data_IF_262071550403
#
_entry.id   IF_262071550403
#
_cell.length_a   1.000
_cell.length_b   1.000
_cell.length_c   1.000
_cell.angle_alpha   90.00
_cell.angle_beta   90.00
_cell.angle_gamma   90.00
#
_symmetry.space_group_name_H-M   'P 1'
#
loop_
_entity.id
_entity.type
_entity.pdbx_description
1 polymer ?
#
# COMPACT_ATOMS: atom_id res chain seq x y z
N UNK A 1 13.97 23.43 -8.07
CA UNK A 1 13.48 21.93 -7.26
C UNK A 1 14.40 20.65 -8.11
N UNK A 2 15.75 20.95 -7.51
CA UNK A 2 16.91 20.11 -7.96
C UNK A 2 17.74 19.37 -6.41
N UNK A 3 17.02 19.40 -5.73
CA UNK A 3 17.73 18.91 -4.07
C UNK A 3 17.16 17.82 -3.65
N UNK A 4 15.98 17.55 -3.74
CA UNK A 4 15.36 15.78 -3.39
C UNK A 4 15.54 14.64 -4.07
N UNK A 5 16.45 14.96 -4.84
CA UNK A 5 16.77 13.29 -5.60
C UNK A 5 15.61 12.77 -6.61
N UNK A 6 14.19 13.71 -6.94
CA UNK A 6 13.50 13.08 -7.52
C UNK A 6 13.45 13.51 -9.17
N UNK A 7 14.40 12.39 -10.15
CA UNK A 7 14.04 12.79 -11.41
C UNK A 7 12.57 13.17 -12.39
N UNK A 8 12.29 14.17 -13.15
CA UNK A 8 11.65 14.19 -13.58
C UNK A 8 11.25 12.96 -14.16
N UNK A 9 11.47 11.76 -14.66
CA UNK A 9 11.29 10.69 -15.12
C UNK A 9 10.39 9.98 -14.13
N UNK A 10 10.37 9.98 -13.16
CA UNK A 10 9.41 8.94 -11.66
C UNK A 10 8.49 9.90 -11.41
N UNK A 11 8.05 10.44 -11.97
CA UNK A 11 6.51 10.92 -11.77
C UNK A 11 5.97 10.46 -13.11
N UNK A 12 4.91 8.85 -12.53
CA UNK A 12 4.12 8.72 -13.52
C UNK A 12 2.91 9.10 -12.66
N UNK A 13 2.58 9.81 -13.51
CA UNK A 13 1.20 10.13 -14.30
C UNK A 13 -0.04 10.17 -12.85
N UNK A 14 -0.14 11.63 -12.57
CA UNK A 14 -1.62 11.73 -11.46
C UNK A 14 -2.00 12.72 -12.25
N UNK A 15 -3.70 11.76 -13.03
CA UNK A 15 -4.39 12.53 -13.50
C UNK A 15 -4.78 13.63 -12.66
N UNK A 16 -5.01 14.66 -13.32
CA UNK A 16 -5.20 15.96 -12.84
C UNK A 16 -6.54 16.40 -13.75
N UNK A 17 -8.11 16.31 -13.55
CA UNK A 17 -9.02 16.97 -14.52
C UNK A 17 -8.81 18.45 -14.34
N UNK A 18 -8.32 19.02 -15.59
CA UNK A 18 -8.42 20.55 -15.98
C UNK A 18 -8.94 20.47 -17.48
N UNK A 19 -10.16 20.03 -17.65
CA UNK A 19 -10.70 20.37 -18.76
C UNK A 19 -10.33 21.43 -19.86
N UNK A 20 -9.70 21.32 -20.95
CA UNK A 20 -9.43 23.01 -22.09
C UNK A 20 -9.00 22.51 -23.00
N UNK A 21 -9.75 21.78 -23.97
CA UNK A 21 -9.25 22.34 -25.24
C UNK A 21 -8.14 21.65 -26.14
N UNK A 22 -8.16 20.81 -27.58
CA UNK A 22 -7.93 20.75 -28.85
C UNK A 22 -6.45 20.82 -29.42
N UNK A 23 -6.32 19.67 -30.13
CA UNK A 23 -5.47 19.50 -31.87
C UNK A 23 -4.50 18.90 -31.44
N UNK A 24 -4.33 17.79 -31.97
CA UNK A 24 -3.94 17.07 -33.39
C UNK A 24 -2.20 16.60 -33.10
N UNK A 25 -1.91 15.35 -33.03
CA UNK A 25 -0.74 14.87 -33.33
C UNK A 25 -0.84 13.40 -33.55
N UNK A 26 -0.31 12.59 -34.56
CA UNK A 26 -0.10 11.41 -35.16
C UNK A 26 1.48 11.16 -35.50
N UNK A 27 2.40 10.05 -34.96
CA UNK A 27 3.01 9.37 -35.55
C UNK A 27 3.77 8.28 -35.06
N UNK A 28 3.43 7.36 -36.44
CA UNK A 28 4.16 5.90 -35.92
C UNK A 28 5.80 5.88 -35.87
N UNK A 29 6.34 5.12 -35.26
CA UNK A 29 7.61 4.70 -36.15
C UNK A 29 7.53 3.46 -35.65
N UNK A 30 8.21 2.44 -36.58
CA UNK A 30 8.21 0.83 -37.05
C UNK A 30 10.07 0.83 -36.79
N UNK A 31 9.19 -0.86 -35.91
CA UNK A 31 10.40 -1.98 -36.45
C UNK A 31 11.93 -2.37 -36.28
N UNK A 32 12.33 -2.81 -35.59
CA UNK A 32 13.82 -3.98 -35.83
C UNK A 32 14.42 -4.80 -34.79
N UNK A 33 13.71 -6.10 -34.42
CA UNK A 33 13.85 -7.45 -35.27
C UNK A 33 15.08 -7.97 -34.33
N UNK A 34 14.88 -9.56 -34.07
CA UNK A 34 16.07 -10.67 -34.32
C UNK A 34 15.27 -11.90 -33.91
N UNK A 35 15.01 -12.92 -34.09
CA UNK A 35 15.03 -13.97 -33.53
C UNK A 35 15.91 -14.85 -33.55
N UNK A 36 15.88 -15.69 -33.25
CA UNK A 36 16.51 -17.26 -33.65
C UNK A 36 15.59 -18.07 -32.59
N UNK A 37 14.84 -18.95 -34.31
CA UNK A 37 14.55 -20.17 -34.17
C UNK A 37 15.10 -21.83 -32.81
N UNK A 38 13.67 -22.35 -32.00
CA UNK A 38 14.59 -23.57 -31.47
C UNK A 38 12.98 -23.91 -32.11
N UNK A 39 12.93 -25.42 -32.77
CA UNK A 39 12.57 -26.39 -33.37
C UNK A 39 11.86 -27.54 -32.13
N UNK A 40 10.62 -27.75 -32.39
CA UNK A 40 10.11 -29.15 -32.84
C UNK A 40 8.87 -29.44 -33.05
N UNK A 41 8.21 -29.55 -33.79
CA UNK A 41 6.18 -29.91 -34.27
C UNK A 41 6.88 -31.62 -33.25
N UNK A 42 5.68 -31.95 -33.20
CA UNK A 42 4.69 -33.13 -33.19
C UNK A 42 3.42 -33.00 -33.19
N UNK A 43 2.61 -33.22 -34.31
CA UNK A 43 1.66 -33.07 -34.63
C UNK A 43 1.38 -34.95 -34.75
N UNK A 44 0.06 -35.49 -34.28
CA UNK A 44 -0.59 -36.24 -35.12
C UNK A 44 -1.55 -35.93 -35.58
N UNK A 45 -1.46 -36.52 -37.36
CA UNK A 45 -2.30 -36.20 -38.54
C UNK A 45 -2.54 -37.70 -38.38
N UNK A 46 -4.09 -38.13 -38.34
CA UNK A 46 -4.88 -39.50 -38.47
C UNK A 46 -5.99 -39.22 -39.61
N UNK A 47 -5.93 -38.84 -40.63
CA UNK A 47 -6.85 -38.90 -41.91
C UNK A 47 -6.92 -40.59 -41.79
N UNK A 48 -8.36 -41.17 -42.08
CA UNK A 48 -8.88 -42.70 -42.50
C UNK A 48 -10.74 -42.50 -42.17
N UNK A 49 -11.33 -41.81 -42.94
CA UNK A 49 -12.13 -42.62 -43.53
C UNK A 49 -13.62 -42.91 -42.72
N UNK A 50 -14.75 -42.54 -43.55
CA UNK A 50 -15.97 -43.20 -43.52
C UNK A 50 -16.40 -44.66 -42.95
N UNK A 51 -17.18 -44.46 -42.38
CA UNK A 51 -18.50 -45.62 -41.44
C UNK A 51 -19.42 -45.67 -40.84
N UNK A 52 -20.74 -45.51 -41.40
CA UNK A 52 -21.75 -45.14 -40.71
C UNK A 52 -21.60 -45.43 -39.23
N UNK A 53 -22.55 -44.78 -38.30
CA UNK A 53 -22.81 -45.34 -36.99
C UNK A 53 -23.40 -44.12 -36.14
N UNK A 54 -24.81 -43.33 -36.96
CA UNK A 54 -26.09 -42.62 -36.05
C UNK A 54 -26.14 -43.53 -35.32
N UNK A 55 -26.85 -42.81 -34.14
CA UNK A 55 -27.13 -42.99 -32.68
C UNK A 55 -26.28 -43.74 -31.53
N UNK A 56 -25.94 -42.44 -31.02
CA UNK A 56 -25.52 -42.57 -29.81
C UNK A 56 -24.88 -41.52 -29.01
N UNK A 57 -24.86 -39.72 -29.98
CA UNK A 57 -24.03 -38.76 -29.22
C UNK A 57 -25.17 -37.74 -29.11
N UNK A 58 -26.20 -37.71 -28.89
CA UNK A 58 -26.74 -36.61 -28.46
C UNK A 58 -27.40 -36.45 -27.49
N UNK A 59 -27.22 -37.51 -26.79
CA UNK A 59 -26.79 -37.01 -24.93
C UNK A 59 -25.71 -35.94 -24.08
N UNK A 60 -24.80 -36.24 -24.65
CA UNK A 60 -23.25 -35.34 -24.02
C UNK A 60 -23.88 -33.99 -24.31
N UNK A 61 -24.14 -33.32 -25.38
CA UNK A 61 -24.28 -31.77 -26.15
C UNK A 61 -25.15 -30.92 -24.72
N UNK A 62 -26.24 -31.94 -24.35
CA UNK A 62 -27.11 -30.82 -23.83
C UNK A 62 -27.02 -30.25 -22.79
N UNK A 63 -25.63 -30.35 -21.45
CA UNK A 63 -25.31 -30.13 -20.30
C UNK A 63 -24.03 -28.95 -20.40
N UNK A 64 -24.44 -27.90 -20.38
CA UNK A 64 -23.42 -26.64 -20.67
C UNK A 64 -22.46 -26.58 -19.81
N UNK A 65 -20.78 -26.56 -20.08
CA UNK A 65 -19.94 -26.48 -19.46
C UNK A 65 -19.78 -25.66 -18.16
N UNK A 66 -19.77 -26.20 -16.90
CA UNK A 66 -19.75 -25.18 -15.83
C UNK A 66 -17.78 -24.47 -16.51
N UNK A 67 -18.25 -22.74 -16.71
CA UNK A 67 -17.24 -22.14 -16.40
C UNK A 67 -16.43 -21.35 -15.27
N UNK A 68 -15.07 -21.02 -15.01
CA UNK A 68 -15.20 -20.23 -13.84
C UNK A 68 -15.52 -18.93 -13.64
N UNK A 69 -15.64 -18.33 -14.98
CA UNK A 69 -16.13 -16.86 -15.41
C UNK A 69 -17.86 -16.65 -15.19
N UNK A 70 -18.59 -17.94 -15.30
CA UNK A 70 -19.71 -17.83 -15.19
C UNK A 70 -20.01 -17.95 -13.42
N UNK A 71 -19.32 -18.35 -12.49
CA UNK A 71 -19.28 -18.76 -11.39
C UNK A 71 -18.66 -17.44 -10.73
N UNK A 72 -17.83 -16.58 -11.17
CA UNK A 72 -17.37 -15.16 -10.59
C UNK A 72 -18.25 -13.95 -11.02
N UNK A 73 -19.67 -14.84 -12.06
CA UNK A 73 -20.54 -13.79 -12.26
C UNK A 73 -21.58 -14.20 -11.01
N UNK A 74 -21.58 -15.27 -10.65
CA UNK A 74 -22.80 -15.44 -9.55
C UNK A 74 -22.94 -14.63 -8.51
N UNK A 75 -24.64 -14.35 -7.67
CA UNK A 75 -24.95 -13.21 -6.78
C UNK A 75 -24.06 -13.89 -5.16
N UNK A 76 -23.85 -15.07 -5.32
CA UNK A 76 -22.79 -14.87 -3.79
C UNK A 76 -21.43 -14.38 -4.04
N UNK A 77 -21.30 -14.92 -5.28
CA UNK A 77 -19.60 -14.51 -5.48
C UNK A 77 -19.44 -12.56 -5.07
N UNK A 78 -20.69 -11.96 -5.89
CA UNK A 78 -20.50 -10.40 -6.11
C UNK A 78 -20.69 -9.93 -4.79
N UNK A 79 -21.59 -10.61 -4.28
CA UNK A 79 -21.85 -10.11 -2.50
C UNK A 79 -20.61 -10.38 -1.88
N UNK A 80 -19.85 -11.22 -1.80
CA UNK A 80 -19.05 -11.58 -1.45
C UNK A 80 -17.94 -10.93 -1.65
N UNK A 81 -17.27 -10.24 -2.93
CA UNK A 81 -16.79 -9.31 -3.22
C UNK A 81 -17.03 -8.02 -2.58
N UNK A 82 -18.12 -7.31 -2.87
CA UNK A 82 -18.76 -6.47 -2.19
C UNK A 82 -17.80 -6.34 -0.66
N UNK A 83 -18.19 -7.26 0.21
CA UNK A 83 -18.16 -7.67 1.59
C UNK A 83 -16.56 -7.48 1.63
N UNK A 84 -15.75 -8.28 1.37
CA UNK A 84 -14.43 -7.74 1.42
C UNK A 84 -13.76 -6.51 0.66
N UNK A 85 -14.35 -5.79 0.01
CA UNK A 85 -13.95 -4.15 -0.37
C UNK A 85 -14.86 -3.35 0.37
N UNK A 86 -15.39 -3.53 1.20
CA UNK A 86 -16.11 -2.96 3.25
C UNK A 86 -14.99 -2.72 3.58
N UNK A 87 -14.63 -4.32 4.38
CA UNK A 87 -13.35 -4.47 4.89
C UNK A 87 -11.74 -3.78 4.38
N UNK A 88 -11.79 -3.87 3.48
CA UNK A 88 -10.44 -2.72 2.88
C UNK A 88 -10.70 -1.63 2.50
N UNK A 89 -11.76 -1.32 2.90
CA UNK A 89 -11.96 0.14 3.17
C UNK A 89 -12.06 0.81 4.59
N UNK A 90 -12.87 -0.22 5.54
CA UNK A 90 -12.23 -0.15 7.23
C UNK A 90 -10.88 -0.14 7.31
N UNK A 91 -10.08 -1.29 7.02
CA UNK A 91 -8.68 -1.28 7.19
C UNK A 91 -7.83 0.12 6.85
N UNK A 92 -8.00 0.40 5.26
CA UNK A 92 -7.49 1.86 5.39
C UNK A 92 -7.66 2.64 5.80
N UNK A 93 -8.74 3.34 6.38
CA UNK A 93 -9.76 4.29 7.70
C UNK A 93 -9.08 3.95 8.93
N UNK A 94 -9.05 2.63 9.36
CA UNK A 94 -7.94 2.66 10.67
C UNK A 94 -6.51 2.94 10.65
N UNK A 95 -5.75 2.58 9.27
CA UNK A 95 -4.33 3.00 9.31
C UNK A 95 -4.33 4.53 9.15
N UNK A 96 -5.20 5.46 8.04
CA UNK A 96 -5.18 6.70 7.91
C UNK A 96 -5.27 7.27 9.49
N UNK A 97 -6.00 7.03 10.77
CA UNK A 97 -6.38 7.33 11.46
C UNK A 97 -5.26 7.12 12.56
N UNK A 98 -4.56 6.11 12.41
CA UNK A 98 -3.55 5.77 13.37
C UNK A 98 -2.16 6.50 12.71
N UNK A 99 -1.91 7.07 11.66
CA UNK A 99 -0.95 8.03 11.47
C UNK A 99 -1.16 9.05 11.13
N UNK A 100 -2.63 9.88 11.46
CA UNK A 100 -2.69 11.20 11.81
C UNK A 100 -2.56 11.34 13.57
N UNK A 101 -2.96 10.32 14.42
CA UNK A 101 -2.59 9.98 15.75
C UNK A 101 -1.24 10.41 15.88
N UNK A 102 -0.31 9.44 15.36
CA UNK A 102 1.28 9.37 15.61
C UNK A 102 1.68 10.74 15.59
N UNK A 103 1.13 10.72 14.35
CA UNK A 103 1.91 12.51 13.38
C UNK A 103 1.78 13.78 14.66
N UNK A 104 0.84 13.46 15.05
CA UNK A 104 0.17 14.91 15.89
C UNK A 104 0.94 14.44 16.85
N UNK A 105 1.16 13.24 17.68
CA UNK A 105 1.94 12.96 18.72
C UNK A 105 3.50 13.19 19.09
N UNK A 106 3.92 13.05 17.74
CA UNK A 106 5.42 13.22 16.96
C UNK A 106 5.58 14.78 17.05
N UNK A 107 4.45 15.38 16.56
CA UNK A 107 5.02 16.72 16.31
C UNK A 107 4.57 17.31 17.79
N UNK A 108 3.70 17.27 18.44
CA UNK A 108 3.50 17.81 20.12
C UNK A 108 4.95 17.41 21.02
N UNK A 109 5.37 16.63 20.53
CA UNK A 109 6.64 16.05 21.59
C UNK A 109 7.77 16.72 20.97
N UNK A 110 8.13 17.21 19.77
CA UNK A 110 9.06 17.90 19.23
C UNK A 110 8.72 19.51 19.86
N UNK A 111 7.65 19.90 19.69
CA UNK A 111 7.35 20.87 20.17
C UNK A 111 7.41 21.67 21.24
N UNK A 112 7.44 20.71 22.37
CA UNK A 112 7.53 20.67 23.73
C UNK A 112 9.19 20.85 23.55
N UNK A 113 9.89 20.14 22.88
CA UNK A 113 11.20 19.97 23.37
C UNK A 113 12.14 21.22 22.77
N UNK A 114 11.49 21.84 21.76
CA UNK A 114 11.90 22.74 21.51
C UNK A 114 11.88 24.22 22.65
N UNK A 115 10.28 24.06 22.68
CA UNK A 115 9.80 25.25 23.98
C UNK A 115 10.27 25.07 25.20
N UNK A 116 10.97 24.06 25.87
CA UNK A 116 11.59 23.81 26.75
C UNK A 116 13.20 24.30 27.05
N UNK A 117 13.33 23.82 25.60
CA UNK A 117 15.12 24.75 25.34
C UNK A 117 15.57 26.15 25.12
N UNK A 118 14.06 26.80 24.46
CA UNK A 118 14.22 28.46 24.13
C UNK A 118 13.79 28.59 25.89
N UNK A 119 12.77 27.96 26.56
CA UNK A 119 12.24 29.46 27.51
C UNK A 119 13.49 29.05 28.64
N UNK A 120 14.43 27.82 28.77
CA UNK A 120 15.40 27.57 29.66
C UNK A 120 17.13 28.35 29.12
N UNK A 121 16.78 28.70 27.86
CA UNK A 121 18.11 29.08 27.03
C UNK A 121 17.46 31.06 27.62
N UNK A 122 16.04 31.26 27.52
CA UNK A 122 15.96 32.92 27.40
C UNK A 122 16.12 33.28 29.02
N UNK A 123 15.66 31.82 30.36
CA UNK A 123 15.67 32.53 31.29
C UNK A 123 17.07 32.69 31.32
N UNK A 124 18.36 31.83 31.40
CA UNK A 124 19.51 32.20 31.53
C UNK A 124 20.23 33.39 31.38
N UNK A 125 20.02 33.60 30.12
CA UNK A 125 20.11 35.00 29.63
C UNK A 125 19.40 35.97 30.48
N UNK A 126 18.16 36.22 30.19
CA UNK A 126 17.15 37.01 31.36
C UNK A 126 18.44 36.97 32.45
N UNK A 127 19.01 36.61 33.21
CA UNK A 127 19.23 36.30 34.34
C UNK A 127 20.71 37.21 34.54
N UNK A 128 21.57 37.08 33.36
CA UNK A 128 23.18 36.92 33.60
C UNK A 128 22.62 38.66 32.86
N UNK A 129 21.58 39.52 32.02
CA UNK A 129 21.22 40.56 32.14
C UNK A 129 20.92 41.32 33.42
N UNK A 130 20.18 40.89 34.29
CA UNK A 130 20.06 41.34 35.30
C UNK A 130 20.83 41.10 36.36
N UNK A 131 22.26 40.69 36.11
CA UNK A 131 23.43 40.47 37.29
C UNK A 131 24.03 41.00 36.49
N UNK A 132 24.21 41.72 35.30
CA UNK A 132 25.22 42.43 34.56
C UNK A 132 24.81 44.09 35.13
N UNK A 133 23.11 44.34 35.07
CA UNK A 133 22.95 45.66 35.29
C UNK A 133 23.32 46.01 36.74
N UNK A 134 23.24 44.55 38.16
CA UNK A 134 23.64 45.26 39.25
C UNK A 134 24.94 45.18 39.81
N UNK A 135 25.86 44.69 39.56
CA UNK A 135 27.36 44.30 40.03
C UNK A 135 28.00 44.90 38.62
N UNK A 136 28.82 46.08 38.72
CA UNK A 136 29.66 46.80 38.23
C UNK A 136 30.96 46.41 38.71
N UNK A 137 31.69 45.51 37.68
CA UNK A 137 33.24 45.13 38.49
C UNK A 137 33.89 43.42 38.20
N UNK A 138 34.99 43.23 38.30
CA UNK A 138 35.54 41.91 38.02
C UNK A 138 34.76 40.73 38.05
N UNK A 139 34.14 40.71 38.93
CA UNK A 139 32.91 39.69 38.97
C UNK A 139 31.30 39.27 38.13
N UNK A 140 31.67 40.97 36.95
CA UNK A 140 31.23 40.52 36.06
C UNK A 140 31.50 39.34 34.93
N UNK A 141 32.93 39.12 34.69
CA UNK A 141 33.30 38.52 33.63
C UNK A 141 32.90 37.39 33.70
N UNK A 142 33.54 36.60 35.08
CA UNK A 142 33.31 35.38 35.59
C UNK A 142 31.52 34.78 35.77
N UNK A 143 30.50 35.88 35.81
CA UNK A 143 29.08 35.59 36.10
C UNK A 143 28.86 35.46 34.39
N UNK A 144 29.20 35.95 33.42
CA UNK A 144 29.15 35.84 32.01
C UNK A 144 30.27 34.90 31.43
N UNK A 145 31.04 34.10 31.53
CA UNK A 145 31.60 32.83 31.64
C UNK A 145 30.95 31.65 32.02
N UNK A 146 30.63 31.74 33.46
CA UNK A 146 29.76 30.66 33.60
C UNK A 146 27.99 30.47 33.52
N UNK A 147 27.38 31.63 32.85
CA UNK A 147 25.92 31.81 32.08
C UNK A 147 26.45 31.03 30.72
N UNK A 148 27.38 31.56 29.86
CA UNK A 148 28.02 30.77 28.45
C UNK A 148 28.06 29.09 29.00
N UNK A 149 29.19 28.97 29.79
CA UNK A 149 29.11 27.20 30.36
C UNK A 149 27.85 26.35 29.92
N UNK A 150 26.73 27.25 30.77
CA UNK A 150 25.10 26.58 31.23
C UNK A 150 24.58 26.83 29.82
N UNK A 151 24.83 27.65 29.10
CA UNK A 151 23.98 27.76 27.93
C UNK A 151 24.71 26.74 26.78
N UNK A 152 26.35 26.61 26.31
CA UNK A 152 26.69 25.81 26.37
C UNK A 152 26.47 24.02 26.28
N UNK A 153 26.21 23.48 27.87
CA UNK A 153 25.83 22.32 28.48
C UNK A 153 24.73 22.47 27.87
N UNK A 154 23.30 23.58 28.39
CA UNK A 154 22.13 23.15 27.90
C UNK A 154 21.85 22.87 25.92
N UNK A 155 22.70 23.14 25.36
CA UNK A 155 22.51 23.29 23.65
C UNK A 155 23.06 22.07 23.75
N UNK A 156 24.28 21.47 23.89
CA UNK A 156 24.40 20.23 24.11
C UNK A 156 23.78 19.33 24.58
N UNK A 157 22.78 18.99 25.50
CA UNK A 157 21.86 17.97 26.29
C UNK A 157 20.45 18.18 24.99
N UNK A 158 20.15 18.95 24.70
CA UNK A 158 19.11 19.29 23.88
C UNK A 158 19.25 19.10 22.53
N UNK A 159 20.47 19.29 21.70
CA UNK A 159 20.99 18.54 20.66
C UNK A 159 21.04 16.34 21.07
N UNK A 160 21.45 16.34 21.70
CA UNK A 160 21.48 14.89 22.10
C UNK A 160 19.87 14.07 22.10
N UNK A 161 19.09 15.18 23.08
CA UNK A 161 18.02 14.72 23.08
C UNK A 161 16.76 14.87 22.04
N UNK A 162 17.34 15.76 20.46
CA UNK A 162 16.80 15.90 19.49
C UNK A 162 17.04 14.67 18.50
N UNK A 163 17.85 14.65 18.53
CA UNK A 163 18.84 13.16 17.92
C UNK A 163 18.21 11.65 18.81
N UNK A 164 17.38 11.59 20.05
CA UNK A 164 17.55 10.71 20.55
C UNK A 164 15.98 10.62 20.11
N UNK A 165 14.78 11.28 20.35
CA UNK A 165 13.74 11.49 19.59
C UNK A 165 13.59 11.26 18.33
N UNK A 166 14.15 11.34 17.27
CA UNK A 166 14.23 11.59 15.66
C UNK A 166 14.72 10.24 15.65
N UNK A 167 15.57 9.89 16.75
CA UNK A 167 16.06 7.92 16.20
C UNK A 167 14.51 7.28 16.48
N UNK A 168 13.96 7.26 17.84
CA UNK A 168 12.61 6.97 18.48
C UNK A 168 11.65 7.19 17.04
N UNK A 169 11.36 8.51 17.24
CA UNK A 169 9.93 8.92 15.90
C UNK A 169 10.25 7.70 14.30
N UNK A 170 11.61 7.54 14.26
CA UNK A 170 11.97 6.93 12.94
C UNK A 170 11.28 5.40 13.52
N UNK A 171 11.95 4.93 14.17
CA UNK A 171 11.77 3.30 15.01
C UNK A 171 10.14 3.33 14.51
N UNK A 172 9.84 4.38 16.05
CA UNK A 172 7.74 4.28 15.97
C UNK A 172 6.91 3.96 14.47
N UNK A 173 7.66 4.75 13.61
CA UNK A 173 6.76 5.05 12.01
C UNK A 173 7.22 4.22 11.45
N UNK A 174 8.90 3.44 10.98
CA UNK A 174 9.28 2.11 10.30
C UNK A 174 8.09 0.86 11.16
N UNK A 175 7.52 0.63 12.38
CA UNK A 175 6.90 -0.32 13.15
C UNK A 175 5.99 -0.38 12.76
N UNK A 176 4.94 1.05 12.71
CA UNK A 176 3.54 1.07 12.08
C UNK A 176 3.43 0.95 10.54
N UNK A 177 4.58 1.59 9.82
CA UNK A 177 4.45 1.22 8.52
C UNK A 177 4.50 -0.55 8.20
N UNK A 178 5.57 -1.18 8.96
CA UNK A 178 5.26 -2.67 8.61
C UNK A 178 4.47 -3.73 9.49
N UNK A 179 3.83 -3.07 10.77
CA UNK A 179 2.89 -3.71 11.03
C UNK A 179 1.55 -3.27 9.85
N UNK A 180 1.23 -2.21 9.32
CA UNK A 180 0.21 -1.85 8.66
C UNK A 180 0.08 -2.77 7.04
N UNK A 181 1.51 -3.01 6.43
CA UNK A 181 2.02 -3.74 5.47
C UNK A 181 1.81 -5.36 6.06
N UNK A 182 1.76 -5.75 7.13
CA UNK A 182 1.59 -6.84 7.58
C UNK A 182 0.05 -7.51 7.21
N UNK A 183 -0.19 -6.28 8.53
CA UNK A 183 -2.16 -6.36 8.11
C UNK A 183 -2.86 -6.72 6.80
N UNK A 184 -2.52 -5.66 5.76
CA UNK A 184 -2.49 -5.47 4.42
C UNK A 184 -2.17 -6.94 3.50
N UNK A 185 -1.24 -7.38 3.67
CA UNK A 185 -0.79 -8.75 3.39
C UNK A 185 -1.66 -9.97 3.99
N UNK A 186 -1.83 -9.91 5.28
CA UNK A 186 -2.88 -11.13 5.98
C UNK A 186 -4.10 -10.52 5.14
N UNK A 187 -4.82 -9.46 5.42
CA UNK A 187 -6.34 -9.48 4.50
C UNK A 187 -6.23 -9.98 3.21
N UNK A 188 -5.09 -9.73 2.30
CA UNK A 188 -5.26 -10.43 0.58
C UNK A 188 -5.28 -11.98 0.99
N UNK A 189 -4.43 -12.42 1.90
CA UNK A 189 -4.11 -13.90 1.60
C UNK A 189 -5.28 -14.48 1.64
N UNK A 190 -6.34 -13.58 3.18
CA UNK A 190 -7.20 -14.11 3.43
C UNK A 190 -8.34 -13.86 2.46
N UNK A 191 -8.85 -13.41 1.73
CA UNK A 191 -9.46 -12.85 0.64
C UNK A 191 -9.19 -13.35 -0.12
N UNK A 192 -8.55 -13.99 -1.19
CA UNK A 192 -7.40 -15.02 -1.85
C UNK A 192 -8.28 -16.45 -1.72
N UNK A 193 -7.91 -16.77 -0.18
CA UNK A 193 -8.46 -18.20 0.14
C UNK A 193 -10.12 -18.10 0.32
N UNK A 194 -10.89 -17.33 0.80
CA UNK A 194 -12.41 -17.29 0.82
C UNK A 194 -12.63 -17.04 -0.52
N UNK A 195 -12.17 -16.37 -1.29
CA UNK A 195 -12.57 -16.50 -3.19
C UNK A 195 -12.28 -17.69 -3.65
N UNK A 196 -11.38 -18.63 -3.47
CA UNK A 196 -10.93 -20.04 -4.20
C UNK A 196 -12.08 -20.58 -3.47
N UNK A 197 -12.38 -20.51 -1.90
CA UNK A 197 -12.98 -21.62 -1.45
C UNK A 197 -14.37 -21.92 -1.72
N UNK A 198 -14.90 -20.51 -2.02
CA UNK A 198 -16.66 -19.85 -2.44
C UNK A 198 -16.64 -20.36 -4.33
N UNK A 199 -15.66 -20.10 -4.59
CA UNK A 199 -15.57 -20.56 -6.15
C UNK A 199 -15.79 -22.22 -6.30
N UNK A 200 -15.08 -22.99 -5.03
CA UNK A 200 -14.98 -24.36 -5.31
C UNK A 200 -16.16 -24.78 -4.80
N UNK A 201 -16.82 -23.90 -4.04
CA UNK A 201 -18.88 -24.85 -3.47
C UNK A 201 -19.28 -24.47 -4.29
N UNK A 202 -19.42 -23.35 -5.47
CA UNK A 202 -20.19 -23.07 -5.96
C UNK A 202 -20.05 -23.69 -7.45
N UNK A 203 -18.94 -24.42 -7.63
CA UNK A 203 -18.51 -25.26 -8.85
C UNK A 203 -19.42 -26.33 -8.24
N UNK A 204 -19.13 -26.95 -7.14
CA UNK A 204 -19.60 -28.51 -6.58
C UNK A 204 -21.04 -28.39 -6.60
N UNK A 205 -21.70 -27.41 -6.25
CA UNK A 205 -23.28 -27.06 -6.46
C UNK A 205 -23.74 -27.37 -7.62
N UNK A 206 -22.96 -26.58 -8.47
CA UNK A 206 -23.23 -26.88 -10.17
C UNK A 206 -22.99 -28.21 -10.96
N UNK A 207 -21.77 -28.81 -10.55
CA UNK A 207 -22.06 -30.08 -11.10
C UNK A 207 -23.16 -31.39 -10.32
N UNK A 208 -23.09 -30.98 -9.06
CA UNK A 208 -24.07 -31.71 -8.57
C UNK A 208 -25.81 -31.17 -9.13
N UNK A 209 -25.95 -29.94 -9.62
CA UNK A 209 -27.10 -29.88 -10.30
C UNK A 209 -27.46 -30.93 -11.64
N UNK A 210 -26.60 -30.76 -12.31
CA UNK A 210 -26.23 -30.93 -13.58
C UNK A 210 -26.05 -32.39 -13.26
N UNK A 211 -25.58 -33.01 -12.30
CA UNK A 211 -25.75 -34.69 -12.46
C UNK A 211 -26.89 -35.05 -11.99
N UNK A 212 -28.07 -34.06 -11.02
CA UNK A 212 -29.46 -34.17 -11.21
C UNK A 212 -30.12 -34.19 -12.19
N UNK A 213 -29.76 -33.56 -13.10
CA UNK A 213 -30.38 -32.92 -14.20
C UNK A 213 -30.27 -34.15 -15.42
N UNK A 214 -29.67 -34.87 -15.53
CA UNK A 214 -29.09 -35.71 -15.71
C UNK A 214 -29.52 -37.42 -16.19
N UNK A 215 -29.64 -37.56 -14.83
CA UNK A 215 -30.28 -38.35 -14.11
C UNK A 215 -32.01 -38.05 -14.26
N UNK A 216 -32.63 -37.51 -14.15
CA UNK A 216 -33.79 -36.88 -14.57
C UNK A 216 -34.18 -36.99 -16.13
N UNK A 217 -33.11 -36.53 -17.17
CA UNK A 217 -33.62 -36.55 -18.27
C UNK A 217 -33.21 -38.34 -18.91
N UNK A 218 -32.69 -38.92 -17.99
CA UNK A 218 -32.54 -40.42 -18.29
C UNK A 218 -33.59 -41.39 -18.01
N UNK A 219 -34.13 -40.90 -16.87
CA UNK A 219 -35.33 -41.50 -16.46
C UNK A 219 -36.58 -41.48 -16.93
N UNK A 220 -36.52 -40.52 -18.49
CA UNK A 220 -37.77 -39.89 -18.65
C UNK A 220 -37.74 -40.50 -20.15
#
# INVERSE_FOLDING_TARGET
MRAMGIETSDIADVPSDTSKNDKKGKANTAKANVTPQSSSELRPTTTAALGSGMEAKKGIELIPQVRIEDLKQMKAYLKHLKKQQKELNSLKKKHAKEHSTMQKLHCTQVDKIVAQYDKEKSTHEKTLEKAMKKKGGSNCLEMKKETEIKIQTLTSDHKSKVKEIVAQHTKEWSEMINTHSAEEQEIRDLHLSQQCELLKKLLISAHEQQTQQLKLSHDR
#
